data_IF_750661582316
#
_entry.id   IF_750661582316
#
_cell.length_a   1.000
_cell.length_b   1.000
_cell.length_c   1.000
_cell.angle_alpha   90.00
_cell.angle_beta   90.00
_cell.angle_gamma   90.00
#
_symmetry.space_group_name_H-M   'P 1'
#
loop_
_entity.id
_entity.type
_entity.pdbx_description
1 polymer ?
#
# COMPACT_ATOMS: atom_id res chain seq x y z
N UNK A 1 -1.45 12.47 1.12
CA UNK A 1 -1.46 11.68 -0.19
C UNK A 1 -1.99 12.13 -1.23
N UNK A 2 -3.10 12.66 -1.47
CA UNK A 2 -4.07 13.04 -2.66
C UNK A 2 -3.40 13.86 -3.31
N UNK A 3 -2.42 15.23 -2.95
CA UNK A 3 -2.19 16.07 -3.64
C UNK A 3 -0.86 15.28 -4.06
N UNK A 4 -0.12 14.52 -3.70
CA UNK A 4 1.17 13.76 -4.25
C UNK A 4 0.78 13.24 -5.64
N UNK A 5 -0.73 12.26 -5.26
CA UNK A 5 -1.22 11.34 -6.30
C UNK A 5 -1.47 12.52 -7.40
N UNK A 6 -1.82 13.69 -7.48
CA UNK A 6 -2.38 14.45 -7.93
C UNK A 6 -3.92 14.83 -8.49
N UNK A 7 -5.09 14.12 -7.21
CA UNK A 7 -5.95 14.02 -7.19
C UNK A 7 -6.55 12.81 -8.16
N UNK A 8 -5.62 11.66 -8.04
CA UNK A 8 -5.81 9.98 -8.68
C UNK A 8 -6.77 10.10 -7.77
N UNK A 9 -7.91 9.55 -7.90
CA UNK A 9 -9.74 8.92 -7.76
C UNK A 9 -8.88 7.39 -7.20
N UNK A 10 -8.66 7.01 -6.01
CA UNK A 10 -8.33 5.86 -5.71
C UNK A 10 -9.76 4.82 -4.62
N UNK A 11 -10.27 5.85 -5.05
CA UNK A 11 -11.97 5.53 -3.93
C UNK A 11 -12.49 3.71 -3.87
N UNK A 12 -12.40 3.36 -5.32
CA UNK A 12 -12.49 1.93 -5.67
C UNK A 12 -11.48 1.02 -4.54
N UNK A 13 -11.26 1.15 -3.92
CA UNK A 13 -10.28 0.64 -2.87
C UNK A 13 -11.16 0.35 -1.67
N UNK A 14 -12.57 0.57 -1.15
CA UNK A 14 -13.60 0.77 -0.38
C UNK A 14 -14.37 0.01 -1.08
N UNK A 15 -14.37 -0.56 -2.38
CA UNK A 15 -15.69 -1.51 -2.80
C UNK A 15 -15.32 -2.58 -2.04
N UNK A 16 -16.69 -3.25 -1.77
CA UNK A 16 -16.72 -4.79 -1.47
C UNK A 16 -16.16 -6.01 -2.46
N UNK A 17 -15.86 -5.43 -3.88
CA UNK A 17 -15.41 -6.16 -5.06
C UNK A 17 -14.05 -6.16 -4.48
N UNK A 18 -13.22 -7.57 -4.39
CA UNK A 18 -11.76 -7.33 -4.46
C UNK A 18 -10.87 -7.11 -6.14
N UNK A 19 -11.60 -7.73 -7.14
CA UNK A 19 -11.27 -7.27 -8.38
C UNK A 19 -11.02 -5.83 -8.48
N UNK A 20 -12.50 -4.93 -7.95
CA UNK A 20 -12.03 -3.41 -7.76
C UNK A 20 -11.17 -2.45 -6.84
N UNK A 21 -11.08 -3.18 -5.57
CA UNK A 21 -10.05 -3.07 -4.83
C UNK A 21 -8.55 -3.37 -5.38
N UNK A 22 -8.29 -4.43 -6.19
CA UNK A 22 -6.77 -4.64 -7.04
C UNK A 22 -7.05 -3.83 -7.92
N UNK A 23 -7.60 -3.54 -9.05
CA UNK A 23 -7.65 -2.34 -9.64
C UNK A 23 -7.35 -1.41 -9.22
N UNK A 24 -7.92 -0.50 -7.90
CA UNK A 24 -7.35 0.87 -7.51
C UNK A 24 -5.74 0.53 -6.93
N UNK A 25 -5.25 -0.16 -6.56
CA UNK A 25 -3.66 -0.57 -6.39
C UNK A 25 -2.76 -0.53 -7.70
N UNK A 26 -3.43 -1.20 -8.70
CA UNK A 26 -3.02 -0.84 -9.94
C UNK A 26 -2.57 -0.08 -10.53
N UNK A 27 -4.31 0.89 -10.76
CA UNK A 27 -4.50 2.22 -11.19
C UNK A 27 -3.36 3.38 -10.46
N UNK A 28 -3.07 2.86 -9.17
CA UNK A 28 -2.43 4.46 -8.26
C UNK A 28 -0.73 4.01 -8.38
N UNK A 29 0.01 2.53 -8.80
CA UNK A 29 0.92 1.90 -8.88
C UNK A 29 1.66 2.65 -10.08
N UNK A 30 0.61 2.71 -11.16
CA UNK A 30 0.76 3.13 -12.75
C UNK A 30 1.17 4.80 -12.86
N UNK A 31 0.02 5.52 -11.82
CA UNK A 31 0.56 6.68 -11.03
C UNK A 31 1.54 7.01 -10.54
N UNK A 32 2.15 6.31 -9.18
CA UNK A 32 3.28 6.57 -8.72
C UNK A 32 4.54 6.16 -9.78
N UNK A 33 4.47 4.64 -10.86
CA UNK A 33 5.45 4.83 -11.41
C UNK A 33 5.72 5.67 -12.88
N UNK A 34 4.68 6.07 -13.21
CA UNK A 34 4.81 7.21 -14.19
C UNK A 34 5.38 8.46 -13.39
N UNK A 35 5.45 9.12 -12.22
CA UNK A 35 6.20 10.43 -11.79
C UNK A 35 7.74 10.34 -11.45
N UNK A 36 7.99 11.42 -11.66
CA UNK A 36 9.12 11.30 -11.82
C UNK A 36 10.18 11.09 -10.67
N UNK A 37 11.60 10.37 -11.22
CA UNK A 37 12.19 9.61 -9.52
C UNK A 37 12.21 10.61 -8.57
N UNK A 38 12.20 11.89 -7.85
CA UNK A 38 12.45 12.41 -7.08
C UNK A 38 11.19 12.31 -6.32
N UNK A 39 10.05 12.50 -6.92
CA UNK A 39 8.52 12.35 -7.01
C UNK A 39 8.00 10.94 -6.55
N UNK A 40 8.73 9.73 -6.71
CA UNK A 40 8.92 8.78 -6.30
C UNK A 40 9.22 7.96 -4.96
N UNK A 41 10.67 8.55 -5.00
CA UNK A 41 11.45 8.27 -3.45
C UNK A 41 10.37 9.58 -2.30
N UNK A 42 10.06 10.32 -2.73
CA UNK A 42 9.40 10.92 -1.91
C UNK A 42 7.63 10.14 -1.63
N UNK A 43 6.98 9.88 -2.07
CA UNK A 43 6.16 9.18 -2.44
C UNK A 43 6.53 7.81 -1.19
N UNK A 44 7.80 7.31 -1.34
CA UNK A 44 7.62 5.63 -1.07
C UNK A 44 8.41 5.99 0.96
N UNK A 45 8.71 7.54 0.64
CA UNK A 45 9.15 8.22 2.04
C UNK A 45 7.76 8.72 2.70
N UNK A 46 7.27 9.54 2.32
CA UNK A 46 5.53 9.42 3.04
C UNK A 46 4.82 8.53 3.28
N UNK A 47 5.10 7.34 2.08
CA UNK A 47 4.18 5.87 3.17
C UNK A 47 4.79 5.79 4.03
N UNK A 48 6.41 5.94 4.33
CA UNK A 48 7.38 5.21 5.77
C UNK A 48 6.77 5.81 7.09
N UNK A 49 6.48 7.03 7.13
CA UNK A 49 6.66 8.47 7.58
C UNK A 49 4.98 8.19 8.37
N UNK A 50 3.95 7.45 7.14
CA UNK A 50 2.36 7.33 7.52
C UNK A 50 2.18 6.62 7.91
N UNK A 51 3.51 5.27 8.15
CA UNK A 51 2.94 4.11 8.62
C UNK A 51 3.51 3.92 9.96
N UNK A 52 4.81 4.93 10.61
CA UNK A 52 5.27 5.03 11.87
C UNK A 52 4.55 5.91 12.38
N UNK A 53 3.99 7.26 11.93
CA UNK A 53 2.75 7.75 12.80
C UNK A 53 1.76 7.37 13.00
N UNK A 54 1.22 7.00 12.38
CA UNK A 54 0.02 5.66 12.39
C UNK A 54 0.20 4.59 13.45
N UNK A 55 1.22 3.81 13.79
CA UNK A 55 1.86 2.96 14.78
C UNK A 55 2.08 3.93 15.83
N UNK A 56 1.85 5.22 15.92
CA UNK A 56 2.07 5.86 17.50
C UNK A 56 0.25 5.92 17.99
N UNK A 57 -0.38 6.19 17.30
CA UNK A 57 -1.66 6.22 17.35
C UNK A 57 -2.83 5.79 16.99
N UNK A 58 -1.99 3.69 17.03
CA UNK A 58 -3.13 3.00 16.26
C UNK A 58 -4.11 2.40 17.37
N UNK A 59 -4.44 3.03 18.11
CA UNK A 59 -5.01 2.24 20.07
C UNK A 59 -6.34 3.28 19.82
N UNK A 60 -6.18 4.58 18.68
CA UNK A 60 -7.22 5.31 19.41
C UNK A 60 -8.53 5.53 17.90
N UNK A 61 -9.63 5.56 18.27
CA UNK A 61 -10.81 5.26 17.67
C UNK A 61 -10.59 6.24 16.28
N UNK A 62 -10.12 7.43 16.23
CA UNK A 62 -9.58 7.91 14.88
C UNK A 62 -8.64 7.23 14.38
N UNK A 63 -7.54 6.67 14.79
CA UNK A 63 -6.85 6.10 14.23
C UNK A 63 -7.09 4.77 13.49
N UNK A 64 -8.76 4.36 13.84
CA UNK A 64 -8.97 2.99 13.07
C UNK A 64 -9.42 3.18 11.93
N UNK A 65 -10.10 4.59 11.81
CA UNK A 65 -10.72 5.12 10.81
C UNK A 65 -9.66 5.22 9.63
N UNK A 66 -8.31 4.93 9.95
CA UNK A 66 -7.64 5.14 9.01
C UNK A 66 -7.08 4.01 8.65
N UNK A 67 -7.04 2.67 9.39
CA UNK A 67 -5.89 1.64 9.03
C UNK A 67 -6.21 1.42 7.71
N UNK A 68 -7.79 1.80 6.67
CA UNK A 68 -7.92 0.52 5.41
C UNK A 68 -6.75 1.51 4.73
N UNK A 69 -7.40 3.05 4.72
CA UNK A 69 -5.93 4.00 3.87
C UNK A 69 -5.04 3.62 3.79
N UNK A 70 -4.14 3.64 5.18
CA UNK A 70 -2.78 3.48 5.64
C UNK A 70 -2.11 1.95 5.21
N UNK A 71 -3.38 1.09 5.52
CA UNK A 71 -2.95 -0.48 4.67
C UNK A 71 -2.97 -0.67 2.70
N UNK A 72 -3.69 0.35 2.21
CA UNK A 72 -4.19 0.61 0.67
C UNK A 72 -2.70 1.66 0.52
N UNK A 73 -2.14 2.64 1.00
CA UNK A 73 -0.96 3.12 0.24
C UNK A 73 0.53 2.25 1.07
N UNK A 74 0.36 1.36 2.09
CA UNK A 74 1.30 0.49 2.28
C UNK A 74 1.44 -0.88 1.18
N UNK A 75 0.30 -0.88 0.79
CA UNK A 75 0.30 -1.93 -0.44
C UNK A 75 0.65 -1.30 -1.71
N UNK A 76 0.15 0.09 -2.18
CA UNK A 76 1.05 0.32 -3.68
C UNK A 76 2.34 0.59 -3.16
N UNK A 77 2.98 0.93 -1.94
CA UNK A 77 4.50 1.20 -1.50
C UNK A 77 5.24 -0.22 -1.84
N UNK A 78 4.78 -1.21 -1.69
CA UNK A 78 5.05 -2.67 -1.58
C UNK A 78 5.66 -3.19 -3.50
N UNK A 79 4.50 -2.81 -4.34
CA UNK A 79 4.39 -3.41 -4.80
C UNK A 79 5.50 -2.79 -6.68
N UNK A 80 5.56 -1.12 -6.25
CA UNK A 80 6.31 0.17 -6.17
C UNK A 80 7.72 -0.29 -6.07
N UNK A 81 7.98 -0.46 -4.94
CA UNK A 81 9.38 -1.09 -4.54
C UNK A 81 9.78 -2.49 -5.13
N UNK A 82 9.27 -3.24 -5.64
CA UNK A 82 9.19 -4.54 -6.50
C UNK A 82 9.23 -4.77 -7.90
N UNK A 83 8.84 -3.06 -8.21
CA UNK A 83 8.61 -2.89 -9.80
C UNK A 83 9.68 -2.35 -10.27
N UNK A 84 10.26 -1.60 -9.16
CA UNK A 84 11.57 -1.08 -9.23
C UNK A 84 12.98 -1.77 -9.58
N UNK A 85 13.94 -1.70 -10.60
CA UNK A 85 14.71 -2.63 -11.01
C UNK A 85 15.54 -2.39 -9.40
N UNK A 86 16.43 -3.48 -9.03
CA UNK A 86 17.23 -3.54 -8.33
C UNK A 86 17.94 -3.53 -9.09
N UNK A 87 19.29 -2.79 -8.61
CA UNK A 87 20.50 -2.87 -9.71
C UNK A 87 21.17 -3.80 -10.33
N UNK A 88 20.19 -5.29 -9.83
CA UNK A 88 20.48 -6.12 -10.62
C UNK A 88 19.84 -7.48 -11.46
N UNK A 89 18.63 -6.72 -11.15
CA UNK A 89 17.46 -7.79 -11.82
C UNK A 89 16.37 -7.26 -11.64
N UNK A 90 15.45 -6.85 -13.36
CA UNK A 90 14.23 -6.65 -13.54
C UNK A 90 13.30 -7.99 -13.03
N UNK A 91 11.99 -7.56 -12.41
CA UNK A 91 11.44 -8.88 -12.21
C UNK A 91 10.30 -8.86 -13.44
N UNK A 92 9.87 -10.04 -13.71
CA UNK A 92 8.71 -10.12 -15.02
C UNK A 92 7.32 -9.98 -14.75
N UNK A 93 6.59 -9.41 -15.29
CA UNK A 93 5.48 -9.05 -14.54
C UNK A 93 4.43 -10.50 -14.09
N UNK A 94 4.44 -11.69 -14.30
CA UNK A 94 3.66 -12.76 -14.00
C UNK A 94 4.54 -12.74 -12.74
N UNK A 95 5.52 -12.38 -12.29
CA UNK A 95 6.07 -12.49 -10.65
C UNK A 95 5.90 -11.43 -10.11
N UNK A 96 5.47 -10.24 -10.37
CA UNK A 96 4.96 -9.27 -9.89
C UNK A 96 3.56 -10.02 -9.66
N UNK A 97 2.89 -10.36 -10.37
CA UNK A 97 1.52 -10.61 -10.14
C UNK A 97 1.02 -11.69 -8.66
N UNK A 98 1.95 -12.64 -8.82
CA UNK A 98 1.85 -13.87 -8.36
C UNK A 98 2.71 -13.34 -6.56
N UNK A 99 3.33 -12.09 -6.31
CA UNK A 99 3.46 -11.69 -5.22
C UNK A 99 2.69 -11.02 -4.56
N UNK A 100 2.03 -10.04 -5.80
CA UNK A 100 0.46 -9.44 -5.28
C UNK A 100 -0.52 -10.16 -4.53
N UNK A 101 -0.35 -11.43 -5.20
CA UNK A 101 -1.44 -12.66 -4.57
C UNK A 101 -0.89 -13.13 -3.35
N UNK A 102 0.32 -13.26 -2.91
CA UNK A 102 0.97 -13.53 -1.76
C UNK A 102 0.81 -12.53 -0.74
N UNK A 103 0.96 -11.23 -0.93
CA UNK A 103 0.71 -10.10 -0.10
C UNK A 103 -0.72 -10.28 0.47
N UNK A 104 -1.72 -10.47 -0.19
CA UNK A 104 -3.08 -10.46 -0.08
C UNK A 104 -3.35 -11.54 0.83
N UNK A 105 -3.32 -12.69 0.40
CA UNK A 105 -3.17 -13.68 1.60
C UNK A 105 -2.45 -13.28 2.88
N UNK A 106 -1.23 -12.68 3.15
CA UNK A 106 -0.76 -12.44 4.20
C UNK A 106 -1.35 -11.40 5.17
N UNK A 107 -1.92 -10.42 3.87
CA UNK A 107 -2.95 -9.62 5.38
C UNK A 107 -3.99 -9.96 5.63
N UNK A 108 -4.70 -10.41 4.74
CA UNK A 108 -6.19 -11.38 5.11
C UNK A 108 -5.67 -12.27 6.59
N UNK A 109 -4.16 -13.23 6.45
CA UNK A 109 -4.20 -13.81 7.89
C UNK A 109 -3.70 -13.10 8.86
N UNK A 110 -2.88 -11.43 8.50
CA UNK A 110 -2.83 -10.65 9.50
C UNK A 110 -4.18 -9.64 10.36
N UNK A 111 -5.17 -10.73 9.97
CA UNK A 111 -6.65 -10.14 10.60
C UNK A 111 -6.57 -11.20 11.79
N UNK A 112 -5.96 -12.36 11.57
CA UNK A 112 -6.76 -13.49 12.93
C UNK A 112 -5.55 -13.44 13.87
N UNK A 113 -4.01 -13.10 14.32
CA UNK A 113 -3.05 -13.27 14.98
C UNK A 113 -2.85 -11.78 15.56
N UNK A 114 -2.53 -10.58 16.75
CA UNK A 114 -2.26 -11.47 17.91
C UNK A 114 -2.59 -10.76 19.03
N UNK A 115 -3.74 -10.89 19.76
CA UNK A 115 -4.12 -10.38 20.85
C UNK A 115 -3.04 -10.52 22.06
N UNK A 116 -2.24 -9.89 22.57
CA UNK A 116 -1.38 -10.12 23.40
C UNK A 116 -1.36 -8.57 24.39
N UNK A 117 -1.89 -8.18 24.92
CA UNK A 117 -1.62 -8.66 26.25
C UNK A 117 -2.99 -7.99 27.22
N UNK A 118 -3.53 -8.59 28.05
CA UNK A 118 -4.65 -8.29 29.02
C UNK A 118 -3.42 -8.83 30.11
N UNK A 119 -3.13 -7.83 31.21
CA UNK A 119 -3.01 -7.92 32.67
C UNK A 119 -2.42 -6.90 33.16
#
# INVERSE_FOLDING_TARGET
MKEMLHGHDYQKFYSEKQTERMQAIVETVDVVLAMQEERKKDFLRLVTELSKAYALCATTEEAQEMNEEVGFFKSVKSVVVKLLPEEKQKKTAAQIDAHINQLISKSIISEEVVYLASK
#
